data_IF_710271697405
#
_entry.id   IF_710271697405
#
_cell.length_a   1.000
_cell.length_b   1.000
_cell.length_c   1.000
_cell.angle_alpha   90.00
_cell.angle_beta   90.00
_cell.angle_gamma   90.00
#
_symmetry.space_group_name_H-M   'P 1'
#
loop_
_entity.id
_entity.type
_entity.pdbx_description
1 polymer ?
#
# COMPACT_ATOMS: atom_id res chain seq x y z
N UNK A 1 0.54 24.82 2.51
CA UNK A 1 0.42 25.18 1.06
C UNK A 1 -0.39 24.70 0.43
N UNK A 2 -1.70 25.30 -0.55
CA UNK A 2 -2.50 25.11 -1.79
C UNK A 2 -1.91 24.86 -3.30
N UNK A 3 -2.49 23.84 -3.95
CA UNK A 3 -2.06 24.12 -5.53
C UNK A 3 -3.48 23.45 -5.95
N UNK A 4 -3.69 23.64 -6.72
CA UNK A 4 -5.12 23.59 -7.65
C UNK A 4 -5.35 23.44 -9.31
N UNK A 5 -5.37 22.82 -10.14
CA UNK A 5 -5.40 22.35 -11.07
C UNK A 5 -4.25 22.29 -11.97
N UNK A 6 -3.25 21.99 -11.50
CA UNK A 6 -1.87 21.92 -12.17
C UNK A 6 -1.64 20.88 -13.54
N UNK A 7 -1.12 21.64 -14.31
CA UNK A 7 -0.64 20.75 -15.24
C UNK A 7 1.19 21.03 -15.57
N UNK A 8 1.36 19.51 -16.11
CA UNK A 8 3.07 19.17 -16.03
C UNK A 8 3.26 19.19 -14.53
N UNK A 9 4.59 19.32 -14.85
CA UNK A 9 5.17 19.11 -13.83
C UNK A 9 5.31 19.88 -12.25
N UNK A 10 4.43 19.52 -10.87
CA UNK A 10 4.60 20.49 -10.05
C UNK A 10 5.45 19.90 -8.76
N UNK A 11 6.52 20.75 -8.26
CA UNK A 11 7.10 20.62 -7.14
C UNK A 11 6.61 21.68 -6.06
N UNK A 12 6.15 20.67 -4.97
CA UNK A 12 5.98 21.85 -3.76
C UNK A 12 6.94 21.39 -2.51
N UNK A 13 7.44 22.37 -1.77
CA UNK A 13 8.43 21.83 -0.85
C UNK A 13 8.23 22.82 0.43
N UNK A 14 8.08 22.43 1.27
CA UNK A 14 7.90 22.81 2.90
C UNK A 14 8.68 22.32 3.95
N UNK A 15 9.43 23.22 5.10
CA UNK A 15 9.85 22.55 6.08
C UNK A 15 8.95 22.57 7.28
N UNK A 16 8.17 23.11 7.06
CA UNK A 16 6.58 23.01 8.14
C UNK A 16 5.24 23.23 7.88
N UNK A 17 4.22 22.88 7.87
CA UNK A 17 2.74 23.42 7.34
C UNK A 17 2.17 22.48 6.55
N UNK A 18 1.47 21.93 6.43
CA UNK A 18 0.08 21.64 5.82
C UNK A 18 0.20 21.20 4.04
N UNK A 19 -0.34 20.56 3.22
CA UNK A 19 0.04 20.86 1.95
C UNK A 19 -1.34 20.47 1.62
N UNK A 20 -1.92 20.84 0.94
CA UNK A 20 -3.19 20.56 0.30
C UNK A 20 -2.89 20.82 -1.21
N UNK A 21 -3.02 19.59 -2.56
CA UNK A 21 -2.55 19.44 -3.88
C UNK A 21 -4.57 18.59 -4.54
N UNK A 22 -4.48 19.02 -5.08
CA UNK A 22 -6.24 18.99 -6.31
C UNK A 22 -6.02 18.50 -7.93
N UNK A 23 -6.42 17.75 -8.23
CA UNK A 23 -6.57 18.18 -9.39
C UNK A 23 -5.09 18.21 -10.65
N UNK A 24 -3.92 17.69 -10.01
CA UNK A 24 -2.96 17.38 -10.84
C UNK A 24 -2.78 16.59 -12.15
N UNK A 25 -2.28 17.15 -12.97
CA UNK A 25 -2.14 16.21 -14.00
C UNK A 25 -0.64 16.29 -14.70
N UNK A 26 0.26 15.06 -14.23
CA UNK A 26 1.53 15.11 -15.07
C UNK A 26 2.41 14.27 -13.42
N UNK A 27 4.03 15.16 -13.06
CA UNK A 27 4.21 14.78 -12.52
C UNK A 27 3.88 15.39 -11.20
N UNK A 28 4.09 15.41 -10.19
CA UNK A 28 3.67 15.92 -8.90
C UNK A 28 5.02 15.10 -7.85
N UNK A 29 5.69 16.12 -7.02
CA UNK A 29 7.12 15.74 -5.97
C UNK A 29 6.89 16.90 -4.88
N UNK A 30 6.19 16.31 -4.34
CA UNK A 30 5.36 17.29 -2.61
C UNK A 30 6.61 16.65 -1.40
N UNK A 31 6.93 17.43 -0.91
CA UNK A 31 7.83 17.09 0.15
C UNK A 31 7.22 18.05 1.54
N UNK A 32 7.14 17.56 2.60
CA UNK A 32 6.96 18.36 4.09
C UNK A 32 7.85 18.07 4.83
N UNK A 33 8.84 18.45 5.45
CA UNK A 33 9.53 18.21 6.75
C UNK A 33 8.82 17.61 7.93
N UNK A 34 7.16 19.07 8.27
CA UNK A 34 6.77 18.01 9.26
C UNK A 34 4.96 18.73 9.03
N UNK A 35 4.07 18.15 8.96
CA UNK A 35 2.67 18.28 8.23
C UNK A 35 2.10 17.61 7.51
N UNK A 36 0.72 17.58 7.15
CA UNK A 36 -0.02 16.44 6.66
C UNK A 36 -0.13 17.03 5.26
N UNK A 37 0.16 15.67 4.03
CA UNK A 37 -0.13 15.89 2.89
C UNK A 37 -1.34 15.66 2.68
N UNK A 38 -2.32 16.08 1.61
CA UNK A 38 -3.53 15.86 1.22
C UNK A 38 -3.38 15.96 -0.21
N UNK A 39 -3.54 14.99 -0.79
CA UNK A 39 -3.56 14.78 -2.40
C UNK A 39 -4.38 13.94 -3.18
N UNK A 40 -5.12 15.39 -3.91
CA UNK A 40 -6.64 14.54 -4.28
C UNK A 40 -6.31 14.55 -5.86
N UNK A 41 -7.24 13.81 -6.76
CA UNK A 41 -7.10 13.44 -8.07
C UNK A 41 -5.96 14.04 -9.08
N UNK A 42 -4.65 12.67 -9.08
CA UNK A 42 -3.27 12.59 -9.25
C UNK A 42 -3.61 11.96 -11.09
N UNK A 43 -3.43 12.50 -11.44
CA UNK A 43 -2.60 11.48 -13.07
C UNK A 43 -1.63 11.68 -13.51
N UNK A 44 -0.69 10.68 -13.56
CA UNK A 44 0.35 10.94 -13.60
C UNK A 44 1.52 9.69 -12.43
N UNK A 45 2.81 10.20 -12.53
CA UNK A 45 3.55 9.84 -11.68
C UNK A 45 3.63 10.92 -10.39
N UNK A 46 3.56 10.44 -9.34
CA UNK A 46 3.49 11.22 -7.95
C UNK A 46 4.75 10.49 -7.06
N UNK A 47 5.03 11.37 -5.88
CA UNK A 47 5.77 11.67 -5.29
C UNK A 47 5.29 12.10 -3.88
N UNK A 48 4.85 11.28 -2.67
CA UNK A 48 4.42 12.01 -1.83
C UNK A 48 5.53 12.06 -0.44
N UNK A 49 6.43 13.24 0.26
CA UNK A 49 6.89 12.58 1.20
C UNK A 49 6.11 13.54 2.21
N UNK A 50 6.70 13.54 3.53
CA UNK A 50 6.95 14.29 4.83
C UNK A 50 7.72 13.45 6.25
N UNK A 51 8.33 14.18 6.87
CA UNK A 51 9.17 13.62 7.93
C UNK A 51 8.61 13.42 9.14
N UNK A 52 7.01 14.09 9.75
CA UNK A 52 6.23 13.67 10.58
C UNK A 52 5.12 14.27 9.82
N UNK A 53 3.89 13.93 9.85
CA UNK A 53 2.46 14.05 9.61
C UNK A 53 2.00 12.57 8.67
N UNK A 54 0.53 12.60 8.63
CA UNK A 54 -0.23 12.01 8.04
C UNK A 54 -0.06 12.53 6.30
N UNK A 55 -0.31 11.17 5.59
CA UNK A 55 -0.44 11.47 3.99
C UNK A 55 -1.80 10.87 3.68
N UNK A 56 -2.32 11.53 3.23
CA UNK A 56 -3.75 11.14 2.75
C UNK A 56 -4.13 11.48 1.24
N UNK A 57 -4.02 10.73 0.52
CA UNK A 57 -4.27 10.19 -1.03
C UNK A 57 -5.30 9.79 -1.67
N UNK A 58 -5.67 10.47 -2.45
CA UNK A 58 -7.27 9.72 -2.93
C UNK A 58 -7.54 10.33 -4.39
N UNK A 59 -7.91 9.18 -5.33
CA UNK A 59 -8.16 9.42 -6.59
C UNK A 59 -6.51 9.76 -7.39
N UNK A 60 -6.18 8.52 -7.12
CA UNK A 60 -4.39 8.49 -8.04
C UNK A 60 -4.22 7.63 -8.98
N UNK A 61 -4.16 8.06 -10.60
CA UNK A 61 -4.06 7.00 -11.70
C UNK A 61 -2.29 7.36 -11.86
N UNK A 62 -1.77 6.07 -11.89
CA UNK A 62 -0.28 6.10 -12.45
C UNK A 62 0.35 5.03 -11.21
N UNK A 63 1.98 5.83 -11.31
CA UNK A 63 3.12 5.22 -10.29
C UNK A 63 2.99 6.70 -8.99
N UNK A 64 2.86 5.25 -8.26
CA UNK A 64 2.63 6.23 -6.85
C UNK A 64 3.92 6.06 -5.88
N UNK A 65 4.29 6.71 -5.32
CA UNK A 65 5.66 6.40 -4.10
C UNK A 65 4.96 7.52 -2.92
N UNK A 66 4.59 6.79 -1.73
CA UNK A 66 3.98 7.80 -0.75
C UNK A 66 4.77 7.50 0.57
N UNK A 67 5.48 8.01 1.39
CA UNK A 67 6.83 8.22 2.29
C UNK A 67 6.55 9.05 3.50
N UNK A 68 5.79 8.83 4.44
CA UNK A 68 6.58 9.21 5.55
C UNK A 68 7.72 8.57 7.08
N UNK A 69 8.00 9.46 7.75
CA UNK A 69 8.77 9.47 9.17
C UNK A 69 7.80 8.59 10.14
N UNK A 70 6.97 9.03 10.69
CA UNK A 70 6.00 8.84 11.48
C UNK A 70 4.74 9.50 11.10
N UNK A 71 3.81 8.73 10.85
CA UNK A 71 2.16 9.24 10.81
C UNK A 71 1.82 7.99 9.95
N UNK A 72 0.61 8.23 9.78
CA UNK A 72 -0.39 7.18 8.93
C UNK A 72 -0.37 7.88 7.30
N UNK A 73 -0.38 6.97 6.59
CA UNK A 73 -0.70 6.83 5.26
C UNK A 73 -2.26 6.15 5.19
N UNK A 74 -3.48 7.27 4.41
CA UNK A 74 -4.12 6.75 3.92
C UNK A 74 -4.61 7.06 2.66
N UNK A 75 -4.72 6.00 1.75
CA UNK A 75 -4.44 5.99 0.38
C UNK A 75 -5.53 5.23 -0.22
N UNK A 76 -6.56 5.98 -0.87
CA UNK A 76 -7.56 5.58 -1.25
C UNK A 76 -7.97 5.98 -2.98
N UNK A 77 -8.67 4.70 -3.74
CA UNK A 77 -8.99 4.97 -5.36
C UNK A 77 -7.91 5.07 -6.10
N UNK A 78 -7.08 4.34 -5.72
CA UNK A 78 -5.50 3.99 -6.42
C UNK A 78 -5.38 3.15 -7.65
N UNK A 79 -5.27 3.59 -8.68
CA UNK A 79 -5.02 2.53 -10.02
C UNK A 79 -3.76 3.06 -10.23
N UNK A 80 -2.86 1.82 -10.47
CA UNK A 80 -1.34 1.69 -11.21
C UNK A 80 -0.64 1.00 -10.02
N UNK A 81 0.47 1.10 -9.89
CA UNK A 81 1.56 1.11 -9.37
C UNK A 81 1.86 1.79 -7.41
N UNK A 82 1.86 1.33 -6.69
CA UNK A 82 1.70 1.93 -5.31
C UNK A 82 3.18 1.49 -4.63
N UNK A 83 3.89 2.26 -4.33
CA UNK A 83 5.29 2.20 -3.42
C UNK A 83 4.34 2.71 -1.93
N UNK A 84 4.33 2.16 -0.83
CA UNK A 84 3.93 3.04 0.56
C UNK A 84 5.26 2.87 1.54
N UNK A 85 5.23 3.98 2.36
CA UNK A 85 6.68 3.43 3.52
C UNK A 85 6.13 4.27 4.53
N UNK A 86 6.10 3.66 5.60
CA UNK A 86 5.96 4.76 7.08
C UNK A 86 7.03 3.85 7.71
N UNK A 87 7.56 4.79 9.12
CA UNK A 87 8.85 4.05 9.96
C UNK A 87 7.90 3.72 11.18
N UNK A 88 6.72 4.59 11.11
CA UNK A 88 5.88 4.43 12.64
C UNK A 88 4.70 5.07 12.24
N UNK A 89 3.55 4.20 12.25
CA UNK A 89 2.50 4.51 11.38
C UNK A 89 1.50 3.24 10.78
N UNK A 90 0.01 3.00 10.35
CA UNK A 90 -0.64 2.74 9.91
C UNK A 90 -0.64 2.89 8.37
N UNK A 91 -0.69 1.71 7.54
CA UNK A 91 -1.00 2.31 6.56
C UNK A 91 -2.68 1.47 5.99
N UNK A 92 -3.73 2.37 5.44
CA UNK A 92 -4.26 1.64 4.93
C UNK A 92 -5.13 2.01 3.23
N UNK A 93 -5.09 1.24 2.79
CA UNK A 93 -5.31 1.31 1.37
C UNK A 93 -7.06 0.81 1.15
N UNK A 94 -8.17 1.83 0.34
CA UNK A 94 -9.24 1.66 0.27
C UNK A 94 -8.88 1.38 -1.29
N UNK A 95 -10.32 0.98 -1.74
CA UNK A 95 -10.50 0.53 -3.49
C UNK A 95 -8.74 0.87 -3.54
N UNK A 96 -8.53 -0.44 -4.17
CA UNK A 96 -6.99 -0.58 -5.03
C UNK A 96 -7.22 -1.20 -6.25
N UNK A 97 -7.67 -0.80 -7.25
CA UNK A 97 -7.73 -0.87 -8.53
C UNK A 97 -6.84 -1.47 -8.97
N UNK A 98 -6.93 -2.07 -10.67
CA UNK A 98 -5.59 -3.27 -11.11
C UNK A 98 -4.55 -2.26 -11.32
N UNK A 99 -3.42 -2.98 -10.51
CA UNK A 99 -2.60 -2.13 -10.71
C UNK A 99 -0.87 -3.64 -10.99
N UNK A 100 0.37 -2.93 -11.70
CA UNK A 100 1.30 -4.03 -11.67
C UNK A 100 1.78 -4.37 -10.27
N UNK A 101 2.04 -3.35 -9.79
CA UNK A 101 3.15 -3.55 -8.19
C UNK A 101 2.68 -2.97 -7.21
N UNK A 102 2.72 -3.84 -5.71
CA UNK A 102 2.08 -3.53 -4.15
C UNK A 102 3.34 -3.23 -3.84
N UNK A 103 4.15 -2.36 -3.28
CA UNK A 103 5.26 -2.53 -2.45
C UNK A 103 4.72 -2.16 -0.96
N UNK A 104 4.82 -2.15 0.42
CA UNK A 104 4.17 -1.86 1.13
C UNK A 104 5.64 -2.21 2.31
N UNK A 105 5.61 -0.88 3.00
CA UNK A 105 6.73 -1.31 4.28
C UNK A 105 6.92 -0.24 5.43
N UNK A 106 6.09 -0.85 7.03
CA UNK A 106 6.15 0.19 7.71
C UNK A 106 7.10 -0.61 9.17
N UNK A 107 7.42 -0.23 9.85
CA UNK A 107 8.64 -0.23 10.99
C UNK A 107 7.67 -0.69 12.19
N UNK A 108 6.53 -0.31 12.38
CA UNK A 108 5.25 -0.33 13.60
C UNK A 108 4.49 -0.23 12.93
N UNK A 109 3.15 -0.47 12.95
CA UNK A 109 1.86 -0.57 12.55
C UNK A 109 1.77 -1.47 11.21
N UNK A 110 -0.31 -1.28 11.36
CA UNK A 110 -0.87 -2.61 11.02
C UNK A 110 -0.73 -1.78 9.72
N UNK A 111 -1.42 -2.88 8.74
CA UNK A 111 -1.28 -2.67 7.02
C UNK A 111 -2.93 -3.37 6.65
N UNK A 112 -3.22 -2.56 6.53
CA UNK A 112 -4.81 -2.70 5.68
C UNK A 112 -4.81 -2.50 4.59
N UNK A 113 -5.15 -3.76 3.42
CA UNK A 113 -5.41 -3.09 1.82
C UNK A 113 -7.03 -3.80 1.49
N UNK A 114 -7.68 -3.54 0.79
CA UNK A 114 -8.83 -3.61 0.11
C UNK A 114 -9.24 -3.19 -1.63
N UNK A 115 -9.41 -4.05 -1.62
CA UNK A 115 -9.74 -3.87 -3.49
C UNK A 115 -9.82 -4.61 -4.54
N UNK A 116 -9.29 -5.09 -5.74
CA UNK A 116 -9.39 -5.63 -6.86
C UNK A 116 -7.70 -6.01 -7.02
N UNK A 117 -7.73 -7.23 -5.61
CA UNK A 117 -6.08 -7.64 -5.64
C UNK A 117 -5.69 -8.77 -6.43
N UNK A 118 -6.89 -9.36 -7.45
CA UNK A 118 -6.48 -10.19 -8.60
C UNK A 118 -5.93 -9.75 -9.48
N UNK A 119 -5.82 -8.40 -9.45
CA UNK A 119 -5.06 -7.89 -11.11
C UNK A 119 -3.79 -7.57 -10.60
N UNK A 120 -3.11 -7.80 -9.32
CA UNK A 120 -2.09 -7.48 -8.88
C UNK A 120 -0.75 -8.28 -9.68
N UNK A 121 0.19 -7.88 -9.91
CA UNK A 121 1.89 -9.13 -10.37
C UNK A 121 2.29 -9.13 -9.34
N UNK A 122 3.10 -8.30 -8.52
CA UNK A 122 3.66 -8.32 -7.64
C UNK A 122 3.26 -7.47 -6.21
N UNK A 123 2.87 -8.24 -5.15
CA UNK A 123 2.47 -7.33 -3.47
C UNK A 123 4.02 -8.26 -2.70
N UNK A 124 4.50 -7.11 -2.49
CA UNK A 124 5.29 -7.05 -1.68
C UNK A 124 4.60 -6.45 -0.25
N UNK A 125 4.72 -7.03 1.08
CA UNK A 125 4.25 -6.54 2.43
C UNK A 125 4.91 -6.89 3.45
N UNK A 126 5.64 -5.57 4.07
CA UNK A 126 6.81 -5.72 5.51
C UNK A 126 6.68 -4.88 6.10
N UNK A 127 6.55 -6.00 7.60
CA UNK A 127 6.02 -5.07 8.96
C UNK A 127 7.48 -5.50 9.73
N UNK A 128 7.50 -4.62 10.61
CA UNK A 128 8.34 -5.19 11.67
C UNK A 128 7.49 -5.42 13.13
N UNK A 129 7.19 -4.52 13.26
CA UNK A 129 5.78 -5.05 14.19
C UNK A 129 4.26 -4.71 13.93
N UNK A 130 3.19 -5.69 13.56
CA UNK A 130 1.92 -5.09 13.37
C UNK A 130 0.97 -6.12 12.39
N UNK A 131 0.08 -6.41 11.87
CA UNK A 131 -0.83 -7.24 11.81
C UNK A 131 -1.01 -6.87 10.13
N UNK A 132 -1.29 -7.57 9.36
CA UNK A 132 -1.67 -7.54 7.71
C UNK A 132 -2.99 -8.11 7.40
N UNK A 133 -3.83 -7.24 7.04
CA UNK A 133 -5.17 -7.68 6.46
C UNK A 133 -5.60 -7.34 5.25
N UNK A 134 -5.70 -8.28 4.59
CA UNK A 134 -5.99 -8.00 2.74
C UNK A 134 -7.23 -8.65 2.78
N UNK A 135 -8.29 -8.28 2.02
CA UNK A 135 -9.08 -8.41 1.11
C UNK A 135 -9.02 -8.02 0.01
N UNK A 136 -9.23 -8.80 -0.79
CA UNK A 136 -10.20 -8.86 -2.28
C UNK A 136 -11.41 -8.97 -2.54
N UNK A 137 -11.70 -7.92 -3.25
CA UNK A 137 -12.86 -8.03 -4.14
C UNK A 137 -13.05 -8.80 -5.38
N UNK A 138 -12.14 -9.32 -5.39
CA UNK A 138 -12.25 -10.55 -7.06
C UNK A 138 -11.29 -11.65 -6.55
N UNK A 139 -11.56 -12.69 -7.33
CA UNK A 139 -10.59 -13.92 -6.82
C UNK A 139 -9.09 -13.73 -7.06
N UNK A 140 -8.28 -13.97 -6.36
CA UNK A 140 -6.98 -14.00 -6.44
C UNK A 140 -6.19 -14.83 -7.54
N UNK A 141 -4.84 -14.96 -8.07
CA UNK A 141 -4.41 -15.40 -9.25
C UNK A 141 -3.00 -15.50 -8.65
N UNK A 142 -2.14 -15.40 -7.34
CA UNK A 142 -1.39 -15.43 -6.81
C UNK A 142 -0.80 -17.00 -6.23
N UNK A 143 0.87 -16.58 -6.66
CA UNK A 143 1.62 -17.21 -5.52
C UNK A 143 1.88 -16.72 -4.02
N UNK A 144 1.01 -17.42 -3.14
CA UNK A 144 1.60 -16.72 -1.60
C UNK A 144 2.52 -17.28 -1.08
N UNK A 145 3.38 -16.42 -0.79
CA UNK A 145 4.18 -16.78 0.44
C UNK A 145 4.23 -15.81 1.84
N UNK A 146 3.60 -16.05 3.24
CA UNK A 146 3.86 -15.57 4.28
C UNK A 146 3.93 -16.21 4.96
N UNK A 147 4.49 -15.33 6.14
CA UNK A 147 5.71 -15.37 7.12
C UNK A 147 5.50 -14.71 8.25
N UNK A 148 5.72 -14.77 9.32
CA UNK A 148 5.39 -14.20 10.94
C UNK A 148 6.66 -14.44 11.45
N UNK A 149 6.98 -13.70 12.27
CA UNK A 149 7.88 -14.17 13.33
C UNK A 149 7.20 -14.65 14.54
N UNK A 150 6.63 -13.88 14.94
CA UNK A 150 5.39 -14.08 16.58
C UNK A 150 4.09 -13.75 16.04
N UNK A 151 3.03 -14.48 15.74
CA UNK A 151 1.98 -14.01 15.57
C UNK A 151 0.84 -15.61 14.62
N UNK A 152 0.11 -15.25 14.03
CA UNK A 152 -0.80 -16.20 13.08
C UNK A 152 -0.88 -16.00 11.72
N UNK A 153 -0.79 -16.96 10.73
CA UNK A 153 -1.25 -16.74 9.55
C UNK A 153 -2.57 -17.15 9.26
N UNK A 154 -3.82 -17.10 9.09
CA UNK A 154 -4.66 -17.27 8.43
C UNK A 154 -5.54 -16.71 7.11
N UNK A 155 -5.78 -17.58 5.98
CA UNK A 155 -6.01 -17.75 5.09
C UNK A 155 -7.54 -18.18 4.33
N UNK A 156 -8.10 -17.07 4.11
CA UNK A 156 -9.55 -18.17 3.86
C UNK A 156 -9.94 -17.23 2.20
N UNK A 157 -9.07 -18.69 1.13
CA UNK A 157 -9.46 -17.87 -0.22
C UNK A 157 -9.61 -19.59 -0.31
N UNK A 158 -10.37 -20.01 -1.69
CA UNK A 158 -9.87 -21.35 -2.12
C UNK A 158 -8.72 -21.24 -3.07
N UNK A 159 -8.28 -22.44 -1.75
CA UNK A 159 -6.41 -22.70 -2.80
C UNK A 159 -6.60 -23.96 -3.53
N UNK A 160 -5.70 -24.15 -4.94
CA UNK A 160 -5.40 -25.36 -5.45
C UNK A 160 -4.08 -25.30 -5.37
N UNK A 161 -4.02 -26.78 -5.17
CA UNK A 161 -2.76 -27.41 -5.27
C UNK A 161 -2.19 -27.75 -4.34
N UNK A 162 -0.68 -27.66 -4.06
CA UNK A 162 0.22 -28.16 -2.66
C UNK A 162 -0.13 -26.58 -1.71
N UNK A 163 -0.05 -27.03 -0.73
CA UNK A 163 -0.34 -26.35 0.91
C UNK A 163 0.95 -26.94 1.48
N UNK A 164 1.97 -25.84 1.67
CA UNK A 164 2.80 -25.83 3.19
C UNK A 164 2.21 -24.69 3.80
N UNK A 165 1.67 -25.26 4.81
CA UNK A 165 1.33 -24.51 5.98
C UNK A 165 2.06 -25.22 7.19
N UNK A 166 3.01 -24.36 7.78
CA UNK A 166 3.48 -24.13 9.02
C UNK A 166 3.01 -23.23 10.16
N UNK A 167 3.52 -23.50 11.32
CA UNK A 167 2.99 -22.46 12.09
C UNK A 167 3.27 -20.95 12.35
N UNK A 168 4.07 -20.94 11.56
CA UNK A 168 4.46 -19.27 11.04
C UNK A 168 5.36 -19.16 9.33
N UNK A 169 4.86 -20.04 9.15
CA UNK A 169 5.25 -19.91 7.13
C UNK A 169 3.72 -20.49 6.37
N UNK A 170 3.24 -19.54 5.40
CA UNK A 170 2.29 -20.46 4.32
C UNK A 170 3.08 -20.43 3.06
N UNK A 171 2.73 -21.59 2.45
CA UNK A 171 2.79 -21.00 1.11
C UNK A 171 1.71 -21.98 0.19
N UNK A 172 1.10 -21.39 -0.51
CA UNK A 172 0.48 -21.52 -1.25
C UNK A 172 -0.18 -20.92 -3.45
N UNK A 173 -0.48 -21.87 -3.76
CA UNK A 173 -0.64 -21.49 -5.29
C UNK A 173 -2.61 -21.07 -5.20
N UNK A 174 -2.64 -20.11 -5.31
CA UNK A 174 -4.60 -19.46 -5.80
C UNK A 174 -4.71 -19.26 -7.08
N UNK A 175 -5.62 -19.50 -7.33
CA UNK A 175 -5.61 -19.48 -9.11
C UNK A 175 -5.08 -20.17 -10.04
N UNK A 176 -4.29 -19.25 -11.19
CA UNK A 176 -3.24 -19.99 -11.83
C UNK A 176 -2.26 -19.68 -11.58
N UNK A 177 -1.97 -18.60 -10.78
CA UNK A 177 -0.67 -18.06 -10.04
C UNK A 177 0.03 -16.83 -10.85
N UNK A 178 -0.69 -16.81 -11.47
CA UNK A 178 -0.05 -15.55 -12.61
C UNK A 178 0.79 -14.54 -11.57
N UNK A 179 0.68 -14.22 -10.47
CA UNK A 179 1.50 -12.85 -9.81
C UNK A 179 2.08 -13.80 -8.68
N UNK A 180 2.87 -12.81 -7.81
CA UNK A 180 3.49 -13.02 -6.41
C UNK A 180 3.19 -12.37 -5.66
N UNK A 181 2.37 -13.42 -4.37
CA UNK A 181 2.62 -12.37 -3.23
C UNK A 181 3.25 -12.86 -1.68
N UNK A 182 4.42 -12.35 -1.63
CA UNK A 182 5.28 -12.28 -0.28
C UNK A 182 5.13 -11.00 0.88
N UNK A 183 4.71 -11.51 1.99
CA UNK A 183 3.96 -10.97 3.63
C UNK A 183 4.97 -11.27 4.31
N UNK A 184 5.48 -10.59 5.40
CA UNK A 184 6.52 -10.97 5.95
C UNK A 184 6.13 -9.79 7.37
N UNK A 185 5.67 -10.84 8.51
CA UNK A 185 5.52 -9.64 9.65
C UNK A 185 6.71 -10.01 10.58
N UNK A 186 7.74 -9.36 11.64
CA UNK A 186 7.90 -9.62 12.24
C UNK A 186 7.30 -10.06 13.92
N UNK A 187 6.42 -9.13 14.54
CA UNK A 187 5.79 -9.47 15.11
C UNK A 187 3.81 -9.22 14.48
N UNK A 188 3.22 -9.75 14.62
CA UNK A 188 1.79 -9.87 13.86
C UNK A 188 1.13 -10.82 13.53
N UNK A 189 -0.35 -10.56 13.18
CA UNK A 189 -1.13 -11.95 12.17
C UNK A 189 -1.37 -11.56 10.78
N UNK A 190 -1.27 -12.35 10.31
CA UNK A 190 -1.58 -12.29 8.89
C UNK A 190 -2.71 -12.92 8.64
N UNK A 191 -4.28 -11.75 7.55
CA UNK A 191 -5.26 -12.51 7.33
C UNK A 191 -5.11 -12.29 6.00
N UNK A 192 -5.83 -13.09 4.78
CA UNK A 192 -5.89 -12.76 3.85
C UNK A 192 -7.60 -13.54 3.57
N UNK A 193 -8.31 -12.40 2.69
CA UNK A 193 -9.65 -13.01 2.47
C UNK A 193 -9.79 -12.41 0.99
N UNK A 194 -10.31 -13.39 0.51
CA UNK A 194 -11.21 -13.22 -1.21
C UNK A 194 -12.32 -13.92 -1.44
N UNK A 195 -13.19 -13.75 -2.30
CA UNK A 195 -14.04 -14.81 -2.24
C UNK A 195 -14.07 -15.92 -3.46
#
# INVERSE_FOLDING_TARGET
IRATDGQGALVAVTRAGDMEISSQRGQLDARSGSGDLRIENVLGTSRARTGSGDIMLRGADGDMQVETGSGDLELGDVIGSLRARTGSGDVEIRNLGAGAQLDIATGSGDVEADGDLGALRDVTIRTGSGDVDLRSTEPLSLRLSLGTGSGSIKVDVPVMGDVESGRRSFRATIGAGEGEARINTGSGDIYIKAP
#
